data_IF_526004437881
#
_entry.id   IF_526004437881
#
_cell.length_a   1.000
_cell.length_b   1.000
_cell.length_c   1.000
_cell.angle_alpha   90.00
_cell.angle_beta   90.00
_cell.angle_gamma   90.00
#
_symmetry.space_group_name_H-M   'P 1'
#
loop_
_entity.id
_entity.type
_entity.pdbx_description
1 polymer ?
#
# COMPACT_ATOMS: atom_id res chain seq x y z
N UNK A 1 -45.23 5.39 14.99
CA UNK A 1 -45.17 6.96 14.89
C UNK A 1 -44.32 7.57 13.88
N UNK A 2 -44.86 8.43 13.61
CA UNK A 2 -43.84 9.58 12.56
C UNK A 2 -43.95 10.78 13.54
N UNK A 3 -43.28 10.86 14.53
CA UNK A 3 -42.82 12.24 14.89
C UNK A 3 -42.27 13.15 13.89
N UNK A 4 -42.59 13.85 13.34
CA UNK A 4 -42.00 14.94 12.46
C UNK A 4 -41.28 15.92 12.99
N UNK A 5 -40.14 15.76 12.63
CA UNK A 5 -39.16 16.76 13.29
C UNK A 5 -39.79 18.41 13.34
N UNK A 6 -39.61 19.61 13.77
CA UNK A 6 -40.25 21.32 13.51
C UNK A 6 -38.96 21.63 12.78
N UNK A 7 -37.79 20.80 12.79
CA UNK A 7 -36.94 21.59 12.05
C UNK A 7 -35.51 20.62 12.23
N UNK A 8 -34.29 21.47 11.52
CA UNK A 8 -33.33 20.03 11.39
C UNK A 8 -32.59 20.03 13.11
N UNK A 9 -33.20 21.23 13.74
CA UNK A 9 -31.86 21.11 15.03
C UNK A 9 -32.52 20.18 16.07
N UNK A 10 -33.66 19.70 15.83
CA UNK A 10 -34.13 19.36 16.52
C UNK A 10 -34.15 17.61 15.70
N UNK A 11 -34.14 17.43 14.41
CA UNK A 11 -33.98 16.47 13.61
C UNK A 11 -32.46 15.46 14.46
N UNK A 12 -31.60 16.49 14.44
CA UNK A 12 -30.10 16.47 14.88
C UNK A 12 -30.14 15.96 16.00
N UNK A 13 -30.81 16.48 17.01
CA UNK A 13 -30.51 16.64 18.62
C UNK A 13 -31.38 14.85 18.93
N UNK A 14 -32.43 14.42 18.24
CA UNK A 14 -32.86 13.33 18.33
C UNK A 14 -31.67 11.98 17.79
N UNK A 15 -31.20 12.28 16.93
CA UNK A 15 -30.22 11.22 16.31
C UNK A 15 -28.94 11.49 17.63
N UNK A 16 -28.68 12.61 17.68
CA UNK A 16 -27.59 12.88 19.15
C UNK A 16 -27.38 12.26 20.42
N UNK A 17 -28.48 11.68 20.95
CA UNK A 17 -29.17 12.03 21.99
C UNK A 17 -29.43 10.39 22.25
N UNK A 18 -29.66 9.16 20.95
CA UNK A 18 -29.72 8.37 20.76
C UNK A 18 -28.61 7.53 20.63
N UNK A 19 -27.72 8.32 19.98
CA UNK A 19 -25.93 7.94 19.78
C UNK A 19 -25.40 8.05 21.16
N UNK A 20 -25.48 8.83 21.81
CA UNK A 20 -25.30 9.33 23.30
C UNK A 20 -24.55 7.98 24.01
N UNK A 21 -25.55 7.09 24.60
CA UNK A 21 -24.90 5.60 25.31
C UNK A 21 -23.50 5.15 24.55
N UNK A 22 -23.70 4.44 23.11
CA UNK A 22 -22.97 4.08 21.84
C UNK A 22 -21.75 5.33 22.49
N UNK A 23 -21.29 6.12 21.96
CA UNK A 23 -20.09 7.48 22.82
C UNK A 23 -20.02 7.00 23.70
N UNK A 24 -20.45 6.90 24.79
CA UNK A 24 -19.60 6.83 26.32
C UNK A 24 -19.42 5.69 26.48
N UNK A 25 -20.36 4.55 25.77
CA UNK A 25 -19.77 3.11 25.87
C UNK A 25 -18.40 2.86 25.12
N UNK A 26 -18.12 3.44 24.10
CA UNK A 26 -16.66 4.02 23.64
C UNK A 26 -15.21 4.60 24.71
N UNK A 27 -15.91 5.49 24.73
CA UNK A 27 -15.20 6.32 26.09
C UNK A 27 -14.89 5.80 27.33
N UNK A 28 -15.90 4.53 27.75
CA UNK A 28 -15.42 3.89 28.88
C UNK A 28 -14.52 2.90 28.14
N UNK A 29 -14.02 2.46 27.22
CA UNK A 29 -13.39 1.32 26.81
C UNK A 29 -11.73 1.38 27.46
N UNK A 30 -11.17 0.67 28.09
CA UNK A 30 -9.77 0.22 28.84
C UNK A 30 -8.92 0.68 27.91
N UNK A 31 -8.76 0.56 26.75
CA UNK A 31 -7.34 0.69 26.21
C UNK A 31 -7.70 2.17 25.30
N UNK A 32 -8.94 2.72 25.36
CA UNK A 32 -8.87 3.98 25.32
C UNK A 32 -8.35 5.29 26.20
N UNK A 33 -8.85 4.55 27.50
CA UNK A 33 -8.88 5.28 29.25
C UNK A 33 -7.44 5.17 29.89
N UNK A 34 -6.55 4.05 29.04
CA UNK A 34 -5.44 3.85 29.15
C UNK A 34 -4.83 4.76 28.16
N UNK A 35 -4.59 5.30 27.30
CA UNK A 35 -3.97 6.01 26.22
C UNK A 35 -4.38 7.54 26.51
N UNK A 36 -5.77 8.14 27.31
CA UNK A 36 -5.83 9.54 27.67
C UNK A 36 -5.62 9.27 29.04
N UNK A 37 -5.27 8.20 29.78
CA UNK A 37 -4.87 8.56 30.84
C UNK A 37 -3.49 9.72 31.16
N UNK A 38 -3.16 10.31 32.64
CA UNK A 38 -2.73 11.42 32.93
C UNK A 38 -1.24 10.48 33.41
N UNK A 39 -1.43 9.14 34.30
CA UNK A 39 -0.37 8.28 34.06
C UNK A 39 0.66 7.70 33.22
N UNK A 40 1.57 8.46 33.27
CA UNK A 40 2.85 8.09 32.01
C UNK A 40 2.75 6.49 31.82
N UNK A 41 1.93 5.90 30.46
CA UNK A 41 2.44 5.07 29.94
C UNK A 41 3.83 4.26 29.56
N UNK A 42 4.20 3.00 29.42
CA UNK A 42 5.62 2.77 29.08
C UNK A 42 5.97 3.14 27.57
N UNK A 43 7.03 4.12 27.77
CA UNK A 43 7.50 4.52 25.86
C UNK A 43 7.52 3.10 24.97
N UNK A 44 7.65 2.18 25.48
CA UNK A 44 7.45 1.03 24.39
C UNK A 44 6.43 0.95 24.28
N UNK A 45 5.20 0.59 25.03
CA UNK A 45 3.80 0.02 24.77
C UNK A 45 3.37 1.29 23.76
N UNK A 46 3.13 2.55 24.23
CA UNK A 46 2.96 2.92 23.02
C UNK A 46 3.62 3.42 22.12
N UNK A 47 4.67 3.14 21.77
CA UNK A 47 5.38 3.19 20.07
C UNK A 47 4.67 2.27 19.65
N UNK A 48 4.76 1.21 19.97
CA UNK A 48 3.88 -0.39 19.55
C UNK A 48 2.62 -0.29 18.66
N UNK A 49 1.96 0.63 20.10
CA UNK A 49 0.79 0.83 19.71
C UNK A 49 0.24 1.62 18.66
N UNK A 50 1.31 2.82 18.35
CA UNK A 50 1.48 3.69 17.63
C UNK A 50 1.79 3.03 16.27
N UNK A 51 2.69 1.78 16.03
CA UNK A 51 3.08 0.83 15.09
C UNK A 51 1.66 -0.21 14.54
N UNK A 52 1.11 -0.61 15.61
CA UNK A 52 -0.11 -1.30 15.05
C UNK A 52 -1.26 -0.72 14.54
N UNK A 53 -1.49 0.56 15.41
CA UNK A 53 -2.77 1.08 14.46
C UNK A 53 -2.51 2.04 13.26
N UNK A 54 -0.78 2.03 12.92
CA UNK A 54 -0.61 2.57 11.34
C UNK A 54 -0.87 0.99 10.89
N UNK A 55 -0.45 0.32 11.15
CA UNK A 55 -0.60 -1.00 10.58
C UNK A 55 -1.71 -1.37 10.10
N UNK A 56 -2.54 -1.27 10.76
CA UNK A 56 -4.25 -1.96 10.80
C UNK A 56 -4.81 -0.79 10.21
N UNK A 57 -4.57 0.29 10.27
CA UNK A 57 -5.39 1.87 9.54
C UNK A 57 -5.15 1.75 8.45
N UNK A 58 -3.69 1.37 7.79
CA UNK A 58 -3.89 0.82 6.83
C UNK A 58 -4.98 0.76 6.15
N UNK A 59 -5.13 -0.86 6.19
CA UNK A 59 -6.46 -1.53 5.98
C UNK A 59 -7.33 -1.07 6.21
N UNK A 60 -7.67 -0.32 7.34
CA UNK A 60 -9.14 0.34 7.41
C UNK A 60 -9.28 2.09 6.36
N UNK A 61 -8.06 2.38 6.04
CA UNK A 61 -8.17 3.97 5.20
C UNK A 61 -7.85 3.74 3.79
N UNK A 62 -7.74 2.85 3.50
CA UNK A 62 -7.08 2.24 1.90
C UNK A 62 -8.77 2.59 0.99
N UNK A 63 -9.17 2.09 1.31
CA UNK A 63 -10.62 1.80 0.66
C UNK A 63 -12.24 3.05 1.15
N UNK A 64 -11.47 4.03 1.81
CA UNK A 64 -12.48 4.95 2.13
C UNK A 64 -13.04 5.83 1.28
N UNK A 65 -12.27 6.44 0.29
CA UNK A 65 -12.52 7.05 -0.93
C UNK A 65 -13.48 6.10 -1.69
N UNK A 66 -13.41 5.34 -2.14
CA UNK A 66 -13.97 4.39 -2.74
C UNK A 66 -15.32 4.08 -2.25
N UNK A 67 -15.51 3.97 -0.88
CA UNK A 67 -17.02 3.44 0.30
C UNK A 67 -17.28 4.73 0.10
N UNK A 68 -17.08 5.51 0.38
CA UNK A 68 -17.98 7.46 0.16
C UNK A 68 -18.19 7.62 -1.21
N UNK A 69 -17.76 7.10 -2.49
CA UNK A 69 -18.19 7.39 -3.23
C UNK A 69 -19.27 6.78 -3.96
N UNK A 70 -19.00 5.18 -3.57
CA UNK A 70 -20.12 4.17 -3.93
C UNK A 70 -20.91 3.91 -3.18
N UNK A 71 -21.10 4.87 -2.08
CA UNK A 71 -22.58 5.04 -0.95
C UNK A 71 -23.14 6.26 -2.03
N UNK A 72 -22.63 7.19 -2.51
CA UNK A 72 -22.84 8.39 -2.98
C UNK A 72 -23.82 8.28 -4.16
N UNK A 73 -23.25 7.74 -5.15
CA UNK A 73 -23.87 6.94 -6.34
C UNK A 73 -25.27 5.88 -5.94
N UNK A 74 -24.41 5.20 -5.11
CA UNK A 74 -25.83 4.62 -4.12
C UNK A 74 -27.05 5.26 -3.89
N UNK A 75 -26.71 6.36 -3.34
CA UNK A 75 -28.07 7.61 -2.71
C UNK A 75 -28.46 8.15 -3.99
N UNK A 76 -27.81 8.10 -4.95
CA UNK A 76 -28.48 8.96 -5.97
C UNK A 76 -29.62 8.12 -7.14
N UNK A 77 -29.02 7.00 -6.91
CA UNK A 77 -29.71 5.99 -7.59
C UNK A 77 -31.50 5.48 -6.49
N UNK A 78 -30.89 5.49 -5.45
CA UNK A 78 -32.13 5.56 -4.81
C UNK A 78 -33.07 6.83 -4.14
N UNK A 79 -33.02 7.87 -4.45
CA UNK A 79 -33.49 8.88 -4.34
C UNK A 79 -32.81 10.25 -3.27
N UNK A 80 -31.36 9.73 -2.93
CA UNK A 80 -31.01 10.92 -2.18
C UNK A 80 -30.21 11.38 -2.97
N UNK A 81 -30.75 12.37 -3.71
CA UNK A 81 -29.76 12.55 -4.61
C UNK A 81 -28.38 13.72 -3.88
N UNK A 82 -28.99 14.83 -3.44
CA UNK A 82 -28.52 15.91 -2.51
C UNK A 82 -27.44 15.07 -1.65
N UNK A 83 -27.75 13.99 -0.81
CA UNK A 83 -26.40 13.25 -0.15
C UNK A 83 -25.46 12.56 -1.19
N UNK A 84 -26.36 11.79 -2.05
CA UNK A 84 -25.15 11.22 -3.38
C UNK A 84 -24.19 12.61 -3.58
N UNK A 85 -24.44 13.53 -4.25
CA UNK A 85 -23.40 14.36 -4.62
C UNK A 85 -22.49 15.03 -2.96
N UNK A 86 -23.07 15.49 -2.27
CA UNK A 86 -22.56 15.17 -1.05
C UNK A 86 -21.38 14.51 -0.64
N UNK A 87 -21.08 13.24 -0.51
CA UNK A 87 -20.62 12.06 -0.39
C UNK A 87 -19.92 11.71 -1.38
N UNK A 88 -20.28 12.56 -3.03
CA UNK A 88 -19.34 11.58 -4.06
C UNK A 88 -17.92 12.99 -3.69
N UNK A 89 -18.47 14.41 -3.62
CA UNK A 89 -17.52 15.12 -3.19
C UNK A 89 -16.90 15.15 -2.28
N UNK A 90 -17.18 14.47 -0.92
CA UNK A 90 -16.27 14.87 0.57
C UNK A 90 -15.37 13.39 -0.10
N UNK A 91 -15.97 12.37 -1.05
CA UNK A 91 -14.74 10.93 -1.30
C UNK A 91 -13.22 11.60 -1.88
N UNK A 92 -13.91 12.57 -2.61
CA UNK A 92 -12.53 12.86 -3.12
C UNK A 92 -11.56 14.16 -2.03
N UNK A 93 -11.52 14.20 -0.86
CA UNK A 93 -10.60 14.57 0.00
C UNK A 93 -10.27 13.70 0.83
N UNK A 94 -10.69 12.61 1.06
CA UNK A 94 -10.20 10.99 1.42
C UNK A 94 -9.13 10.57 0.75
N UNK A 95 -9.33 10.81 -0.39
CA UNK A 95 -8.03 10.70 -1.76
C UNK A 95 -6.70 10.31 -0.92
N UNK A 96 -6.34 9.41 -1.11
CA UNK A 96 -5.12 9.26 -0.62
C UNK A 96 -4.57 9.17 1.04
N UNK A 97 -4.99 9.87 1.63
CA UNK A 97 -5.24 9.83 3.23
C UNK A 97 -4.67 8.06 4.20
N UNK A 98 -4.54 7.35 3.06
CA UNK A 98 -4.13 6.08 3.62
C UNK A 98 -2.60 6.22 3.72
N UNK A 99 -2.03 6.62 2.87
CA UNK A 99 -0.48 7.36 2.44
C UNK A 99 0.06 7.79 3.95
N UNK A 100 -0.45 8.54 4.41
CA UNK A 100 -0.26 9.45 5.83
C UNK A 100 0.10 8.18 6.61
N UNK A 101 -0.70 6.79 7.03
CA UNK A 101 -0.51 5.64 7.56
C UNK A 101 0.37 5.33 7.25
N UNK A 102 0.54 5.10 5.96
CA UNK A 102 1.88 4.16 5.36
C UNK A 102 3.12 4.93 6.07
N UNK A 103 3.26 6.15 5.42
CA UNK A 103 4.53 6.62 6.10
C UNK A 103 5.12 7.03 7.68
N UNK A 104 3.98 7.45 8.43
CA UNK A 104 4.18 7.22 9.77
C UNK A 104 4.24 5.61 10.25
N UNK A 105 3.76 4.47 10.33
CA UNK A 105 4.35 3.28 10.50
C UNK A 105 5.97 3.04 9.57
N UNK A 106 6.43 3.74 8.70
CA UNK A 106 8.17 3.74 8.28
C UNK A 106 8.45 4.68 9.56
N UNK A 107 7.90 5.42 9.64
CA UNK A 107 8.83 6.58 10.40
C UNK A 107 8.89 5.99 12.11
N UNK A 108 7.71 5.31 12.51
CA UNK A 108 7.69 4.66 13.86
C UNK A 108 8.91 3.35 13.76
N UNK A 109 8.47 2.50 12.67
CA UNK A 109 9.55 1.49 12.75
C UNK A 109 10.92 2.17 12.53
N UNK A 110 11.17 2.73 11.83
CA UNK A 110 13.02 3.76 11.87
C UNK A 110 12.92 4.04 12.75
N UNK A 111 12.43 4.83 13.88
CA UNK A 111 12.39 5.34 15.90
C UNK A 111 12.73 3.87 16.34
N UNK A 112 11.94 2.62 16.17
CA UNK A 112 11.80 1.71 17.24
C UNK A 112 12.90 1.09 16.72
N UNK A 113 13.56 0.55 15.76
CA UNK A 113 14.18 -0.15 15.15
C UNK A 113 15.83 0.59 15.01
N UNK A 114 15.93 2.11 15.59
CA UNK A 114 16.94 2.86 16.21
C UNK A 114 17.88 2.01 17.39
N UNK A 115 16.64 2.20 18.39
CA UNK A 115 16.59 1.94 19.96
C UNK A 115 16.82 0.16 19.94
N UNK A 116 15.89 -0.50 19.34
CA UNK A 116 15.74 -2.18 19.77
C UNK A 116 16.55 -3.31 19.28
N UNK A 117 16.95 -3.77 19.94
CA UNK A 117 17.46 -5.03 19.37
C UNK A 117 16.34 -5.78 17.85
N UNK A 118 15.48 -6.03 18.69
CA UNK A 118 14.01 -6.66 17.83
C UNK A 118 13.50 -5.70 16.69
N UNK A 119 13.91 -6.17 15.57
CA UNK A 119 13.58 -5.24 14.25
C UNK A 119 12.36 -5.27 14.16
N UNK A 120 11.49 -4.19 13.62
CA UNK A 120 10.13 -3.77 13.23
C UNK A 120 10.33 -3.87 11.28
N UNK A 121 9.78 -4.92 10.41
CA UNK A 121 9.57 -4.37 9.00
C UNK A 121 8.16 -3.64 9.09
N UNK A 122 7.81 -2.66 8.33
CA UNK A 122 6.36 -1.95 8.20
C UNK A 122 6.10 -3.18 6.92
N UNK A 123 6.43 -3.69 6.18
CA UNK A 123 5.85 -4.20 5.16
C UNK A 123 4.98 -5.41 5.88
N UNK A 124 5.85 -5.91 6.43
CA UNK A 124 5.60 -7.55 7.53
C UNK A 124 4.57 -7.48 8.11
N UNK A 125 4.81 -5.88 9.14
CA UNK A 125 3.69 -5.59 9.96
C UNK A 125 2.03 -5.37 9.40
N UNK A 126 2.49 -5.16 8.23
CA UNK A 126 1.10 -4.15 7.60
C UNK A 126 -0.19 -4.98 7.02
N UNK A 127 0.99 -6.63 6.74
CA UNK A 127 0.48 -7.81 6.10
C UNK A 127 0.25 -8.99 6.77
N UNK A 128 -0.04 -8.99 8.03
CA UNK A 128 0.45 -9.97 9.01
C UNK A 128 -1.37 -10.03 9.32
N UNK A 129 -1.87 -10.90 9.77
CA UNK A 129 -3.02 -11.28 9.98
C UNK A 129 -4.31 -10.29 10.44
N UNK A 130 -4.93 -9.97 9.95
CA UNK A 130 -5.65 -8.23 10.20
C UNK A 130 -7.06 -9.05 11.23
N UNK A 131 -6.60 -8.39 12.33
CA UNK A 131 -7.50 -8.39 13.31
C UNK A 131 -9.38 -8.27 12.82
N UNK A 132 -10.07 -9.32 13.20
CA UNK A 132 -11.68 -9.47 13.44
C UNK A 132 -12.54 -8.13 13.09
N UNK A 133 -12.01 -6.76 14.35
CA UNK A 133 -12.56 -5.73 13.83
C UNK A 133 -11.98 -4.99 12.92
N UNK A 134 -11.16 -5.41 12.03
CA UNK A 134 -10.35 -4.57 10.69
C UNK A 134 -11.67 -5.11 9.36
N UNK A 135 -11.88 -6.65 9.60
CA UNK A 135 -12.81 -7.85 8.55
C UNK A 135 -14.11 -7.09 8.48
N UNK A 136 -14.39 -6.86 10.01
CA UNK A 136 -16.24 -6.08 9.95
C UNK A 136 -16.10 -4.74 9.37
N UNK A 137 -15.26 -3.81 9.75
CA UNK A 137 -15.27 -2.66 9.65
C UNK A 137 -15.63 -2.51 8.17
N UNK A 138 -14.89 -3.19 7.18
CA UNK A 138 -14.58 -3.57 5.83
C UNK A 138 -16.24 -4.10 5.66
N UNK A 139 -16.72 -5.06 6.02
CA UNK A 139 -17.95 -5.20 5.74
C UNK A 139 -19.05 -4.70 6.19
N UNK A 140 -18.97 -3.82 7.13
CA UNK A 140 -20.12 -2.37 7.55
C UNK A 140 -20.38 -1.53 6.36
N UNK A 141 -19.13 -1.08 6.03
CA UNK A 141 -19.15 -0.50 4.84
C UNK A 141 -20.11 -0.90 3.31
N UNK A 142 -19.41 -2.49 3.18
CA UNK A 142 -19.14 -2.81 1.77
C UNK A 142 -21.49 -3.20 2.47
N UNK A 143 -21.84 -3.79 3.21
CA UNK A 143 -23.04 -3.96 4.00
C UNK A 143 -24.49 -3.00 3.84
N UNK A 144 -23.51 -1.29 3.54
CA UNK A 144 -24.32 0.04 3.94
C UNK A 144 -24.48 0.50 2.50
N UNK A 145 -23.25 -0.17 1.93
CA UNK A 145 -23.18 0.75 0.06
C UNK A 145 -24.23 -0.44 -0.71
N UNK A 146 -24.16 -1.83 -0.75
CA UNK A 146 -25.17 -2.78 -1.14
C UNK A 146 -26.21 -3.05 -0.73
N UNK A 147 -26.61 -2.90 0.48
CA UNK A 147 -28.10 -2.54 1.07
C UNK A 147 -29.21 -1.16 0.62
N UNK A 148 -30.04 -1.92 1.49
CA UNK A 148 -31.08 -0.56 0.92
C UNK A 148 -30.95 0.17 1.38
N UNK A 149 -29.79 0.82 2.57
CA UNK A 149 -30.01 2.08 2.95
C UNK A 149 -28.62 2.73 3.44
N UNK A 150 -27.85 2.98 1.76
CA UNK A 150 -26.90 3.54 1.20
C UNK A 150 -26.62 4.98 2.40
N UNK A 151 -27.75 5.63 2.05
CA UNK A 151 -27.67 6.89 3.27
C UNK A 151 -26.95 6.72 4.32
N UNK A 152 -27.22 5.62 5.03
CA UNK A 152 -26.50 5.76 6.13
C UNK A 152 -24.55 5.47 6.48
N UNK A 153 -24.17 5.65 5.62
CA UNK A 153 -22.75 5.84 4.79
C UNK A 153 -22.22 7.03 5.87
N UNK A 154 -23.22 8.20 5.61
CA UNK A 154 -23.17 9.59 6.53
C UNK A 154 -22.52 9.54 8.09
N UNK A 155 -23.25 8.43 8.53
CA UNK A 155 -23.68 8.64 10.20
C UNK A 155 -22.26 7.49 10.46
N UNK A 156 -21.56 6.90 9.30
CA UNK A 156 -20.74 6.25 9.90
C UNK A 156 -19.12 7.47 9.76
N UNK A 157 -19.30 7.61 8.59
CA UNK A 157 -18.35 9.23 8.30
C UNK A 157 -18.10 10.16 9.35
N UNK A 158 -19.55 10.32 10.02
CA UNK A 158 -19.75 11.37 11.10
C UNK A 158 -19.49 10.95 12.33
N UNK A 159 -19.64 9.92 12.90
CA UNK A 159 -19.08 8.85 14.21
C UNK A 159 -17.50 8.86 13.99
N UNK A 160 -16.87 8.68 13.33
CA UNK A 160 -15.63 8.05 13.00
C UNK A 160 -14.37 9.28 12.86
N UNK A 161 -14.89 10.23 11.86
CA UNK A 161 -14.38 11.67 12.24
C UNK A 161 -14.77 12.29 13.29
N UNK A 162 -15.65 12.19 14.11
CA UNK A 162 -15.56 13.11 15.30
C UNK A 162 -14.95 12.21 16.61
N UNK A 163 -14.57 10.75 16.76
CA UNK A 163 -13.62 10.55 17.50
C UNK A 163 -12.32 11.53 16.93
N UNK A 164 -11.94 11.34 15.89
CA UNK A 164 -10.57 12.18 15.72
C UNK A 164 -10.51 13.18 16.52
N UNK A 165 -11.41 14.12 16.30
CA UNK A 165 -11.73 15.21 17.09
C UNK A 165 -11.53 14.97 18.87
N UNK A 166 -12.52 14.22 19.54
CA UNK A 166 -12.61 14.17 20.38
C UNK A 166 -11.98 13.39 21.14
N UNK A 167 -11.02 12.15 20.90
CA UNK A 167 -10.00 11.89 21.32
C UNK A 167 -8.43 11.73 20.92
N UNK A 168 -8.20 12.51 19.34
CA UNK A 168 -7.53 12.36 18.91
C UNK A 168 -6.43 13.13 19.43
N UNK A 169 -6.19 14.59 20.08
CA UNK A 169 -5.27 15.10 20.54
C UNK A 169 -4.70 14.40 21.67
N UNK A 170 -5.72 13.52 22.72
CA UNK A 170 -5.23 13.39 23.68
C UNK A 170 -4.31 12.12 23.35
N UNK A 171 -4.55 11.27 22.33
CA UNK A 171 -3.05 9.85 21.49
C UNK A 171 -1.98 10.91 21.03
N UNK A 172 -2.17 12.10 20.48
CA UNK A 172 -1.33 12.46 19.79
C UNK A 172 -0.17 13.20 20.99
N UNK A 173 -1.29 13.74 21.81
CA UNK A 173 0.20 14.01 22.97
C UNK A 173 0.29 13.02 23.62
N UNK A 174 -0.07 11.88 24.00
CA UNK A 174 0.72 10.81 24.63
C UNK A 174 1.97 10.15 23.28
N UNK A 175 1.44 10.59 22.07
CA UNK A 175 2.24 9.55 21.00
C UNK A 175 3.71 10.82 20.92
N UNK A 176 3.87 11.95 21.14
CA UNK A 176 4.27 13.52 21.58
C UNK A 176 5.35 12.44 23.07
N UNK A 177 4.57 12.26 23.75
CA UNK A 177 5.89 11.71 24.55
C UNK A 177 6.42 10.39 24.67
N UNK A 178 6.46 9.74 23.65
CA UNK A 178 7.38 8.24 23.37
C UNK A 178 7.96 8.03 22.40
N UNK A 179 8.41 9.52 21.64
CA UNK A 179 9.52 9.41 20.97
C UNK A 179 9.05 8.83 19.11
N UNK A 180 7.35 8.32 19.11
CA UNK A 180 6.76 8.32 18.64
C UNK A 180 6.19 9.21 17.40
N UNK A 181 6.74 10.50 17.76
CA UNK A 181 5.64 11.86 17.23
C UNK A 181 6.35 11.63 15.63
N UNK A 182 7.51 11.52 15.16
CA UNK A 182 7.53 11.24 13.60
C UNK A 182 6.64 10.13 12.96
N UNK A 183 5.71 9.52 13.86
CA UNK A 183 4.62 9.11 12.81
C UNK A 183 3.37 9.64 13.30
N UNK A 184 3.26 10.35 13.16
CA UNK A 184 1.95 10.69 14.00
C UNK A 184 0.79 12.12 12.76
N UNK A 185 1.75 11.34 11.49
CA UNK A 185 0.97 12.76 10.54
C UNK A 185 -0.45 12.38 10.16
N UNK A 186 -1.05 11.48 10.26
CA UNK A 186 -2.55 11.11 9.83
C UNK A 186 -3.03 11.61 10.89
N UNK A 187 -2.85 11.16 12.31
CA UNK A 187 -3.45 11.80 13.16
C UNK A 187 -3.52 13.34 13.31
N UNK A 188 -2.60 14.13 13.09
CA UNK A 188 -2.45 16.18 12.95
C UNK A 188 -3.04 15.93 12.17
N UNK A 189 -3.39 15.84 10.90
CA UNK A 189 -4.34 15.97 9.33
C UNK A 189 -5.68 15.81 10.36
N UNK A 190 -6.01 14.92 10.59
CA UNK A 190 -7.13 14.39 10.91
C UNK A 190 -7.87 15.03 12.21
N UNK A 191 -6.98 15.95 12.83
CA UNK A 191 -7.27 16.37 14.11
C UNK A 191 -7.47 17.92 13.66
N UNK A 192 -6.86 18.60 12.46
CA UNK A 192 -7.27 19.69 12.09
C UNK A 192 -8.32 19.44 11.21
N UNK A 193 -8.39 18.80 10.42
CA UNK A 193 -9.20 18.66 9.16
C UNK A 193 -10.76 18.26 9.73
N UNK A 194 -10.89 16.85 10.39
CA UNK A 194 -12.41 16.32 10.52
C UNK A 194 -12.65 17.54 11.33
N UNK A 195 -12.18 18.60 12.52
CA UNK A 195 -13.01 19.36 12.98
C UNK A 195 -14.44 20.16 11.77
N UNK A 196 -13.64 20.53 10.24
CA UNK A 196 -14.64 20.55 9.35
C UNK A 196 -15.39 19.57 8.36
N UNK A 197 -15.13 18.20 8.62
CA UNK A 197 -16.01 17.48 7.87
C UNK A 197 -17.20 17.01 8.94
N UNK A 198 -16.59 16.60 10.33
CA UNK A 198 -17.76 16.41 11.29
C UNK A 198 -18.95 17.07 11.38
N UNK A 199 -18.14 18.71 10.58
CA UNK A 199 -19.79 19.83 11.14
C UNK A 199 -20.15 19.57 9.84
N UNK A 200 -19.45 19.35 8.50
CA UNK A 200 -20.40 19.38 7.32
C UNK A 200 -20.85 17.78 7.39
N UNK A 201 -20.82 16.73 8.03
CA UNK A 201 -21.40 15.23 7.84
C UNK A 201 -22.33 15.76 9.11
N UNK A 202 -22.86 16.13 9.98
CA UNK A 202 -23.73 16.95 11.15
C UNK A 202 -24.81 17.42 10.26
N UNK A 203 -24.47 18.56 9.23
CA UNK A 203 -25.19 19.44 8.65
C UNK A 203 -26.00 18.21 7.71
N UNK A 204 -25.39 17.27 7.32
CA UNK A 204 -25.95 16.47 5.98
C UNK A 204 -27.29 15.43 6.75
N UNK A 205 -26.36 15.25 7.75
CA UNK A 205 -27.77 14.58 8.68
C UNK A 205 -29.12 14.95 8.78
N UNK A 206 -28.79 16.09 9.58
CA UNK A 206 -29.89 17.11 10.16
C UNK A 206 -30.42 17.39 8.76
N UNK A 207 -30.05 18.22 7.36
CA UNK A 207 -31.39 17.96 6.17
C UNK A 207 -31.92 16.55 5.51
N UNK A 208 -31.02 15.35 5.79
CA UNK A 208 -31.41 14.00 5.64
C UNK A 208 -32.87 14.22 6.39
N UNK A 209 -32.42 13.73 7.95
CA UNK A 209 -33.77 13.77 8.48
C UNK A 209 -34.93 14.49 8.88
N UNK A 210 -34.69 15.86 8.35
CA UNK A 210 -35.58 17.05 7.89
C UNK A 210 -36.24 16.32 7.25
N UNK A 211 -35.91 15.47 6.13
CA UNK A 211 -36.54 15.45 4.81
C UNK A 211 -37.01 13.89 5.12
N UNK A 212 -36.50 13.20 5.80
CA UNK A 212 -36.79 11.48 5.87
C UNK A 212 -36.85 11.57 7.43
N UNK A 213 -37.54 11.34 8.35
CA UNK A 213 -37.75 11.25 9.60
C UNK A 213 -37.31 9.66 9.50
N UNK A 214 -37.83 9.12 8.84
CA UNK A 214 -37.90 7.10 8.80
C UNK A 214 -36.39 6.62 8.87
N UNK A 215 -35.74 7.83 8.44
CA UNK A 215 -33.90 7.39 8.23
C UNK A 215 -33.08 7.51 9.22
N UNK A 216 -33.50 8.13 10.75
CA UNK A 216 -33.24 8.19 12.01
C UNK A 216 -32.92 6.58 12.60
N UNK A 217 -33.56 5.78 12.43
CA UNK A 217 -33.54 4.23 12.87
C UNK A 217 -31.95 3.93 12.49
N UNK A 218 -31.94 3.95 11.48
CA UNK A 218 -30.91 2.99 10.21
C UNK A 218 -29.44 3.78 10.86
N UNK A 219 -29.52 5.47 10.54
CA UNK A 219 -28.36 5.71 10.58
C UNK A 219 -27.93 5.17 12.28
N UNK A 220 -28.34 5.40 13.06
CA UNK A 220 -28.43 5.16 14.89
C UNK A 220 -27.35 3.92 14.68
N UNK A 221 -28.20 3.13 14.01
CA UNK A 221 -27.81 1.75 13.86
C UNK A 221 -26.65 1.74 13.12
N UNK A 222 -26.27 2.29 12.22
CA UNK A 222 -24.78 2.13 11.55
C UNK A 222 -24.11 3.27 11.94
N UNK A 223 -24.10 4.10 13.05
CA UNK A 223 -23.10 5.05 13.74
C UNK A 223 -22.91 4.33 14.82
N UNK A 224 -24.41 3.21 15.85
CA UNK A 224 -23.52 2.78 16.96
C UNK A 224 -22.63 1.25 16.40
N UNK A 225 -22.97 0.54 15.45
CA UNK A 225 -21.88 -0.58 14.61
C UNK A 225 -20.50 0.35 14.66
N UNK A 226 -20.27 1.12 13.85
CA UNK A 226 -19.35 1.98 13.51
C UNK A 226 -18.07 2.51 14.67
N UNK A 227 -18.87 2.75 15.81
CA UNK A 227 -18.19 2.93 17.13
C UNK A 227 -18.25 1.80 18.01
N UNK A 228 -18.77 0.39 17.95
CA UNK A 228 -18.29 -0.54 18.61
C UNK A 228 -17.05 -1.32 17.78
N UNK A 229 -17.53 -1.23 16.56
CA UNK A 229 -16.36 -1.72 15.84
C UNK A 229 -14.80 -0.95 15.92
N UNK A 230 -14.77 -0.10 15.96
CA UNK A 230 -13.63 0.65 15.90
C UNK A 230 -13.16 1.15 17.57
N UNK A 231 -14.14 0.92 18.26
CA UNK A 231 -13.42 0.75 19.61
C UNK A 231 -13.24 -0.96 19.81
N UNK A 232 -13.30 -1.92 18.83
CA UNK A 232 -12.36 -3.07 19.10
C UNK A 232 -11.01 -3.07 18.40
N UNK A 233 -11.39 -2.07 16.89
CA UNK A 233 -9.97 -1.77 16.77
C UNK A 233 -8.94 -1.15 17.40
N UNK A 234 -9.00 -0.24 18.34
CA UNK A 234 -8.86 0.30 19.78
C UNK A 234 -7.64 -0.64 20.45
N UNK A 235 -8.90 -1.81 20.76
CA UNK A 235 -8.52 -2.73 21.60
C UNK A 235 -7.44 -3.84 21.06
N UNK A 236 -7.29 -4.16 20.07
CA UNK A 236 -6.80 -5.05 19.29
C UNK A 236 -5.66 -4.67 18.97
N UNK A 237 -5.24 -2.85 18.45
CA UNK A 237 -4.12 -2.23 18.59
C UNK A 237 -3.93 -2.18 19.75
N UNK A 238 -4.27 -2.02 21.26
CA UNK A 238 -3.45 -2.19 22.43
C UNK A 238 -3.08 -3.80 22.80
N UNK A 239 -4.01 -4.91 22.72
CA UNK A 239 -3.71 -6.02 22.41
C UNK A 239 -2.11 -6.64 21.67
N UNK A 240 -2.32 -5.97 20.23
CA UNK A 240 -1.44 -6.58 19.48
C UNK A 240 0.23 -5.96 20.13
N UNK A 241 0.30 -4.24 20.57
CA UNK A 241 1.36 -3.81 21.32
C UNK A 241 1.52 -4.83 22.33
N UNK A 242 0.99 -4.82 23.64
CA UNK A 242 1.04 -6.16 24.40
C UNK A 242 1.70 -7.17 24.12
N UNK A 243 1.28 -8.12 22.98
CA UNK A 243 2.16 -9.43 22.96
C UNK A 243 3.13 -9.47 21.72
N UNK A 244 3.70 -8.28 21.47
CA UNK A 244 4.86 -7.90 20.68
C UNK A 244 6.37 -8.61 21.35
N UNK A 245 6.08 -9.47 22.52
CA UNK A 245 7.08 -9.46 22.79
C UNK A 245 7.53 -11.27 22.80
N UNK A 246 6.72 -12.14 22.67
CA UNK A 246 5.61 -13.23 22.56
C UNK A 246 6.29 -14.02 21.73
N UNK A 247 7.38 -13.26 20.55
CA UNK A 247 7.72 -14.63 19.61
C UNK A 247 7.52 -14.69 18.20
N UNK A 248 6.55 -13.43 18.01
CA UNK A 248 6.84 -13.37 16.59
C UNK A 248 7.38 -12.21 15.74
N UNK A 249 9.04 -12.57 15.74
CA UNK A 249 9.78 -12.33 14.46
C UNK A 249 10.05 -13.96 13.24
N UNK A 250 9.23 -14.10 12.71
CA UNK A 250 9.31 -14.70 11.47
C UNK A 250 10.53 -14.07 10.66
N UNK A 251 11.34 -14.66 10.09
CA UNK A 251 11.89 -13.88 9.86
C UNK A 251 11.79 -12.64 8.32
N UNK A 252 11.63 -11.81 8.29
CA UNK A 252 10.95 -10.84 7.94
C UNK A 252 11.88 -10.30 6.28
N UNK A 253 11.04 -11.06 5.70
CA UNK A 253 12.24 -10.44 4.56
C UNK A 253 12.21 -8.90 4.44
N UNK A 254 13.39 -8.31 4.02
CA UNK A 254 13.72 -7.06 3.95
C UNK A 254 13.68 -6.94 2.00
N UNK A 255 12.71 -6.09 1.61
CA UNK A 255 13.00 -5.32 0.59
C UNK A 255 13.57 -4.00 0.66
N UNK A 256 14.63 -4.17 -0.38
CA UNK A 256 15.64 -3.34 -0.71
C UNK A 256 15.74 -2.62 -1.88
N UNK A 257 16.38 -1.36 -2.33
CA UNK A 257 16.40 -0.38 -3.50
C UNK A 257 17.75 -0.36 -3.81
N UNK A 258 18.35 -0.62 -4.51
CA UNK A 258 19.92 -0.51 -5.47
C UNK A 258 19.56 0.49 -6.38
N UNK A 259 20.68 1.60 -6.04
CA UNK A 259 20.84 2.11 -7.38
C UNK A 259 21.83 1.68 -8.33
N UNK A 260 22.11 2.29 -9.89
CA UNK A 260 23.50 1.52 -10.49
C UNK A 260 24.52 1.91 -9.69
N UNK A 261 25.49 0.40 -9.49
CA UNK A 261 26.40 0.87 -8.67
C UNK A 261 28.05 1.54 -9.31
N UNK A 262 27.79 2.29 -8.51
CA UNK A 262 29.21 3.09 -8.77
C UNK A 262 30.34 2.55 -9.07
N UNK A 263 30.66 2.07 -9.84
CA UNK A 263 31.88 1.62 -10.61
C UNK A 263 33.25 1.96 -10.34
N UNK A 264 33.33 3.57 -10.20
CA UNK A 264 34.95 4.18 -10.15
C UNK A 264 35.68 3.53 -9.36
N UNK A 265 35.24 2.54 -8.55
CA UNK A 265 36.66 1.25 -7.62
C UNK A 265 35.79 0.25 -8.64
N UNK A 266 37.16 -0.51 -9.33
CA UNK A 266 37.37 -2.01 -9.99
C UNK A 266 36.69 -2.82 -9.71
N UNK A 267 35.93 -2.76 -8.57
CA UNK A 267 35.40 -4.35 -8.14
C UNK A 267 33.46 -4.18 -8.14
N UNK A 268 32.88 -5.11 -7.91
CA UNK A 268 31.54 -5.14 -7.98
C UNK A 268 31.09 -5.45 -6.88
N UNK A 269 29.68 -4.85 -6.29
CA UNK A 269 29.46 -4.73 -4.95
C UNK A 269 29.18 -6.13 -4.46
N UNK A 270 29.82 -6.66 -3.44
CA UNK A 270 29.12 -7.63 -3.01
C UNK A 270 27.54 -7.59 -2.51
N UNK A 271 26.94 -7.13 -2.46
CA UNK A 271 24.95 -6.99 -2.97
C UNK A 271 25.05 -7.93 -4.33
N UNK A 272 25.33 -6.89 -5.32
CA UNK A 272 25.42 -7.25 -6.53
C UNK A 272 25.42 -8.95 -7.06
N UNK A 273 26.83 -8.70 -6.11
CA UNK A 273 27.57 -10.57 -6.32
C UNK A 273 26.56 -11.54 -6.08
N UNK A 274 25.62 -11.19 -4.53
CA UNK A 274 24.78 -12.14 -3.88
C UNK A 274 23.76 -12.21 -5.47
N UNK A 275 22.94 -11.18 -5.89
CA UNK A 275 21.98 -10.96 -6.64
C UNK A 275 22.08 -12.15 -7.72
N UNK A 276 23.03 -11.77 -8.56
CA UNK A 276 24.36 -12.78 -9.75
C UNK A 276 23.94 -14.25 -8.99
N UNK A 277 24.67 -14.52 -8.04
CA UNK A 277 24.23 -15.99 -7.84
C UNK A 277 23.23 -16.32 -7.72
N UNK A 278 21.85 -15.73 -7.02
CA UNK A 278 20.51 -15.83 -6.71
C UNK A 278 20.03 -16.25 -8.02
N UNK A 279 20.42 -15.42 -9.25
CA UNK A 279 19.96 -15.19 -10.50
C UNK A 279 20.21 -16.65 -11.04
N UNK A 280 21.76 -16.60 -11.35
CA UNK A 280 22.35 -17.92 -11.42
C UNK A 280 21.59 -19.20 -11.45
N UNK A 281 21.35 -19.31 -10.22
CA UNK A 281 20.97 -20.44 -9.29
C UNK A 281 19.32 -20.75 -9.46
N UNK A 282 18.17 -19.78 -9.40
CA UNK A 282 17.21 -19.78 -9.97
C UNK A 282 17.19 -20.01 -11.47
N UNK A 283 17.85 -19.66 -12.58
CA UNK A 283 17.68 -19.65 -13.82
C UNK A 283 18.13 -21.11 -14.06
N UNK A 284 19.08 -21.18 -13.46
CA UNK A 284 19.90 -22.97 -14.54
C UNK A 284 18.62 -23.68 -13.65
N UNK A 285 18.27 -23.72 -12.75
CA UNK A 285 16.16 -24.63 -12.46
C UNK A 285 16.91 -26.07 -12.68
N UNK A 286 17.67 -26.76 -12.02
CA UNK A 286 17.88 -28.02 -11.89
C UNK A 286 18.51 -28.75 -13.51
N UNK A 287 18.58 -27.56 -14.53
CA UNK A 287 19.76 -27.72 -15.80
C UNK A 287 18.72 -26.92 -17.00
N UNK A 288 17.55 -26.94 -16.56
CA UNK A 288 15.96 -26.61 -17.08
C UNK A 288 16.83 -25.27 -18.40
N UNK A 289 18.14 -24.53 -17.80
CA UNK A 289 18.56 -23.56 -18.90
C UNK A 289 20.50 -23.67 -18.35
N UNK A 290 20.68 -24.00 -19.14
CA UNK A 290 22.39 -24.75 -18.94
C UNK A 290 23.59 -23.69 -19.01
N UNK A 291 22.93 -22.56 -19.69
CA UNK A 291 23.86 -21.08 -19.92
C UNK A 291 24.24 -20.98 -18.37
N UNK A 292 23.38 -20.95 -17.79
CA UNK A 292 23.46 -20.33 -16.21
C UNK A 292 24.31 -21.57 -15.12
N UNK A 293 24.33 -22.55 -15.47
CA UNK A 293 25.45 -23.65 -14.87
C UNK A 293 26.41 -23.66 -14.81
N UNK A 294 27.35 -24.65 -13.59
CA UNK A 294 28.53 -24.36 -13.79
C UNK A 294 28.86 -25.06 -15.00
N UNK A 295 29.83 -24.36 -15.95
CA UNK A 295 30.57 -24.55 -17.20
C UNK A 295 29.75 -23.67 -18.56
N UNK A 296 28.40 -22.79 -18.22
CA UNK A 296 27.82 -22.53 -18.70
C UNK A 296 28.45 -20.82 -19.10
N UNK A 297 28.33 -20.23 -19.92
CA UNK A 297 28.82 -19.17 -20.87
C UNK A 297 28.11 -18.08 -19.77
N UNK A 298 27.43 -18.36 -19.30
CA UNK A 298 26.29 -17.61 -18.52
C UNK A 298 25.77 -18.07 -16.74
N UNK A 299 27.25 -18.61 -16.18
CA UNK A 299 27.54 -18.96 -15.29
C UNK A 299 27.59 -17.85 -14.05
N UNK A 300 26.85 -17.49 -13.32
CA UNK A 300 27.02 -16.63 -12.25
C UNK A 300 25.96 -14.93 -12.62
N UNK A 301 25.56 -15.39 -13.89
CA UNK A 301 24.62 -14.47 -14.46
C UNK A 301 25.56 -13.29 -14.58
N UNK A 302 26.46 -12.63 -15.55
CA UNK A 302 27.29 -11.75 -15.38
C UNK A 302 26.45 -10.63 -16.50
N UNK A 303 25.93 -10.31 -16.17
CA UNK A 303 25.16 -9.40 -17.31
C UNK A 303 25.29 -8.00 -17.02
N UNK A 304 26.17 -7.25 -17.95
CA UNK A 304 26.48 -6.10 -18.45
C UNK A 304 25.82 -4.78 -17.45
N UNK A 305 24.48 -5.15 -18.35
CA UNK A 305 23.01 -4.22 -17.96
C UNK A 305 22.86 -3.81 -16.49
N UNK A 306 23.49 -4.84 -15.25
CA UNK A 306 23.20 -4.62 -13.93
C UNK A 306 23.83 -3.18 -13.38
N UNK A 307 25.08 -2.82 -14.49
CA UNK A 307 25.98 -1.21 -14.26
C UNK A 307 24.94 -0.48 -14.42
N UNK A 308 24.05 -0.58 -15.05
CA UNK A 308 23.32 0.78 -15.69
C UNK A 308 21.79 0.86 -14.92
N UNK A 309 21.16 -0.28 -14.07
CA UNK A 309 19.98 -0.64 -13.66
C UNK A 309 19.93 0.18 -11.80
N UNK A 310 18.55 0.32 -11.52
CA UNK A 310 18.20 0.10 -10.35
C UNK A 310 17.90 -1.73 -10.06
N UNK A 311 18.05 -1.90 -8.84
CA UNK A 311 17.85 -3.00 -8.80
C UNK A 311 17.08 -3.09 -7.10
N UNK A 312 15.82 -4.07 -7.13
CA UNK A 312 15.36 -4.54 -6.40
C UNK A 312 15.80 -5.59 -5.45
N UNK A 313 15.80 -5.96 -4.26
CA UNK A 313 16.58 -7.36 -3.87
C UNK A 313 15.87 -7.30 -2.67
N UNK A 314 14.97 -8.72 -2.78
CA UNK A 314 14.43 -9.52 -1.33
C UNK A 314 15.61 -9.95 -0.53
N UNK A 315 15.27 -9.85 0.29
CA UNK A 315 16.94 -10.31 1.40
C UNK A 315 15.77 -11.02 2.70
N UNK A 316 16.46 -12.14 2.91
CA UNK A 316 16.37 -12.53 4.33
C UNK A 316 17.85 -12.71 4.96
N UNK A 317 17.63 -11.84 5.82
CA UNK A 317 19.08 -11.72 6.48
C UNK A 317 19.80 -10.98 5.12
N UNK A 318 20.80 -11.32 5.46
CA UNK A 318 21.92 -10.88 3.93
C UNK A 318 21.96 -11.76 2.54
N UNK A 319 21.14 -12.59 3.18
CA UNK A 319 20.54 -13.42 1.44
C UNK A 319 20.11 -12.85 0.53
N UNK A 320 20.13 -12.80 -0.44
CA UNK A 320 19.40 -11.94 -1.18
C UNK A 320 18.29 -13.46 -1.68
N UNK A 321 16.89 -13.59 -1.49
CA UNK A 321 15.84 -14.95 -2.40
C UNK A 321 14.89 -13.98 -3.09
N UNK A 322 14.37 -12.67 -3.22
CA UNK A 322 14.44 -12.37 -4.87
C UNK A 322 15.21 -11.20 -5.71
N UNK A 323 14.96 -10.65 -6.35
CA UNK A 323 15.75 -9.25 -7.31
C UNK A 323 14.43 -9.10 -8.69
N UNK A 324 14.52 -7.56 -8.75
CA UNK A 324 14.25 -7.85 -10.20
C UNK A 324 14.85 -6.26 -10.15
N UNK A 325 15.09 -6.13 -11.67
CA UNK A 325 15.77 -4.94 -12.25
C UNK A 325 14.89 -3.97 -13.35
N UNK A 326 15.79 -2.65 -12.89
CA UNK A 326 14.98 -1.73 -13.70
C UNK A 326 15.79 -0.82 -14.77
N UNK A 327 15.90 -0.84 -16.16
CA UNK A 327 16.63 -0.58 -17.08
C UNK A 327 15.91 1.25 -17.04
N UNK A 328 16.10 2.25 -16.46
CA UNK A 328 15.56 3.42 -16.56
C UNK A 328 15.06 4.16 -18.13
N UNK A 329 13.76 4.82 -18.50
CA UNK A 329 13.95 5.49 -19.73
C UNK A 329 14.84 6.45 -20.01
N UNK A 330 15.85 6.33 -21.24
CA UNK A 330 16.69 6.86 -21.76
C UNK A 330 17.05 6.76 -23.16
N UNK A 331 16.85 7.59 -24.10
CA UNK A 331 17.31 8.29 -25.03
C UNK A 331 18.88 7.31 -26.16
N UNK A 332 19.77 7.55 -24.92
CA UNK A 332 21.08 6.55 -25.17
C UNK A 332 20.93 5.38 -24.56
N UNK A 333 19.43 4.86 -24.47
CA UNK A 333 19.73 3.37 -23.49
C UNK A 333 20.69 2.73 -24.34
N UNK A 334 21.86 2.03 -23.09
CA UNK A 334 22.51 1.01 -23.61
C UNK A 334 21.54 -0.44 -24.35
N UNK A 335 22.35 -1.42 -25.09
CA UNK A 335 21.50 -2.23 -25.97
C UNK A 335 20.63 -3.14 -25.08
N UNK A 336 19.17 -3.25 -24.78
CA UNK A 336 18.60 -3.84 -23.99
C UNK A 336 18.08 -5.43 -23.82
N UNK A 337 17.51 -6.00 -23.47
CA UNK A 337 17.08 -7.52 -23.25
C UNK A 337 16.31 -7.56 -24.39
N UNK A 338 15.31 -6.98 -24.53
CA UNK A 338 14.23 -6.75 -25.09
C UNK A 338 15.02 -6.35 -26.70
N UNK A 339 15.87 -5.57 -27.11
CA UNK A 339 16.50 -5.47 -28.27
C UNK A 339 17.24 -6.03 -28.59
N UNK A 340 17.84 -7.09 -28.15
CA UNK A 340 18.64 -8.37 -27.91
C UNK A 340 18.29 -9.29 -28.65
N UNK A 341 17.16 -9.61 -27.88
CA UNK A 341 15.93 -11.06 -28.27
C UNK A 341 14.87 -10.36 -29.78
N UNK A 342 14.26 -9.38 -29.90
CA UNK A 342 13.29 -9.17 -30.64
C UNK A 342 13.59 -7.93 -31.76
N UNK A 343 14.75 -7.72 -31.77
CA UNK A 343 15.56 -6.43 -32.67
C UNK A 343 15.04 -5.28 -32.64
N UNK A 344 16.49 -4.28 -32.54
CA UNK A 344 15.48 -3.08 -31.81
C UNK A 344 14.58 -2.04 -33.35
N UNK A 345 14.75 -2.60 -34.47
CA UNK A 345 13.41 -1.76 -35.46
C UNK A 345 12.58 -2.53 -35.03
N UNK A 346 12.18 -3.85 -34.84
CA UNK A 346 11.58 -4.15 -34.31
C UNK A 346 10.62 -4.30 -33.14
N UNK A 347 11.49 -3.87 -32.50
CA UNK A 347 10.98 -3.57 -30.77
C UNK A 347 10.09 -2.02 -31.42
N UNK A 348 10.81 -1.13 -31.94
CA UNK A 348 10.71 0.58 -32.02
C UNK A 348 9.45 0.03 -32.80
N UNK A 349 9.22 -0.56 -33.93
CA UNK A 349 7.72 -0.11 -34.39
C UNK A 349 6.73 -1.22 -33.50
N UNK A 350 7.06 -1.67 -33.04
CA UNK A 350 5.75 -2.50 -32.08
C UNK A 350 5.43 -1.77 -31.37
N UNK A 351 6.12 -0.69 -30.42
CA UNK A 351 5.92 -0.03 -29.27
C UNK A 351 5.12 1.18 -29.95
N UNK A 352 5.73 1.73 -30.84
CA UNK A 352 5.11 3.19 -31.74
C UNK A 352 3.45 2.57 -32.08
N UNK A 353 3.32 1.33 -32.84
CA UNK A 353 1.75 0.48 -33.06
C UNK A 353 0.88 0.74 -31.78
N UNK A 354 1.42 0.79 -30.42
CA UNK A 354 1.07 0.68 -29.44
C UNK A 354 0.87 1.89 -28.53
N UNK A 355 1.53 3.54 -29.29
CA UNK A 355 1.29 4.36 -28.88
C UNK A 355 2.50 4.50 -27.87
N UNK A 356 3.50 3.88 -27.55
CA UNK A 356 4.93 4.70 -26.92
C UNK A 356 5.72 4.39 -27.37
N UNK A 357 6.86 5.50 -27.16
CA UNK A 357 8.24 5.62 -27.82
C UNK A 357 9.08 4.60 -26.88
N UNK A 358 10.06 4.60 -27.71
CA UNK A 358 10.77 3.67 -26.85
C UNK A 358 12.06 3.95 -25.73
N UNK A 359 11.90 5.38 -25.95
CA UNK A 359 13.00 6.43 -25.50
C UNK A 359 11.97 6.49 -23.94
N UNK A 360 10.58 6.48 -24.03
CA UNK A 360 9.97 7.01 -22.55
C UNK A 360 9.27 5.73 -21.94
N UNK A 361 10.16 4.72 -22.68
CA UNK A 361 9.50 3.23 -21.80
C UNK A 361 11.32 3.00 -20.70
N UNK A 362 10.75 2.50 -19.50
CA UNK A 362 11.36 1.86 -18.61
C UNK A 362 11.57 0.40 -19.65
N UNK A 363 12.40 -0.60 -18.64
CA UNK A 363 12.61 -1.95 -19.26
C UNK A 363 12.96 -2.61 -18.23
N UNK A 364 12.01 -3.88 -17.58
CA UNK A 364 12.30 -4.61 -16.24
C UNK A 364 12.44 -6.07 -17.17
N UNK A 365 13.67 -6.78 -16.24
CA UNK A 365 14.25 -7.91 -16.05
C UNK A 365 14.34 -8.98 -15.07
N UNK A 366 14.64 -9.63 -15.33
CA UNK A 366 15.27 -10.65 -13.83
C UNK A 366 14.30 -10.47 -12.94
N UNK A 367 13.15 -10.76 -12.49
CA UNK A 367 12.22 -10.29 -11.61
C UNK A 367 12.12 -11.79 -11.44
N UNK A 368 12.83 -12.63 -10.50
CA UNK A 368 13.61 -13.85 -9.97
C UNK A 368 13.13 -13.75 -8.48
N UNK A 369 12.23 -14.94 -8.35
CA UNK A 369 11.72 -15.56 -6.77
C UNK A 369 12.69 -16.61 -6.49
N UNK A 370 13.39 -16.83 -5.31
CA UNK A 370 13.19 -17.92 -4.90
C UNK A 370 12.34 -19.40 -4.96
N UNK A 371 12.50 -20.38 -5.26
CA UNK A 371 10.85 -21.22 -5.22
C UNK A 371 10.59 -21.31 -3.65
N UNK A 372 11.11 -21.55 -2.79
CA UNK A 372 10.23 -21.07 -1.20
C UNK A 372 9.93 -20.14 -0.84
N UNK A 373 10.44 -18.83 -1.84
CA UNK A 373 9.72 -17.81 -1.09
C UNK A 373 8.58 -17.03 -2.45
N UNK A 374 8.53 -18.00 -3.44
CA UNK A 374 7.05 -17.45 -4.44
C UNK A 374 5.82 -17.31 -3.78
N UNK A 375 5.40 -17.49 -3.02
CA UNK A 375 4.13 -17.41 -1.84
C UNK A 375 4.18 -16.08 -1.38
N UNK A 376 2.90 -15.71 -0.84
CA UNK A 376 2.88 -14.59 -0.14
C UNK A 376 3.13 -13.05 -0.49
N UNK A 377 2.94 -13.20 -1.90
CA UNK A 377 2.90 -11.58 -2.42
C UNK A 377 4.49 -11.10 -3.18
N UNK A 378 5.31 -12.14 -2.58
CA UNK A 378 6.59 -11.09 -2.75
C UNK A 378 6.96 -10.58 -4.83
N UNK A 379 6.68 -11.56 -5.43
CA UNK A 379 6.53 -11.36 -7.01
C UNK A 379 5.93 -9.77 -7.14
N UNK A 380 4.53 -9.73 -6.54
CA UNK A 380 3.77 -8.41 -6.42
C UNK A 380 4.11 -7.31 -5.93
N UNK A 381 5.18 -7.74 -4.99
CA UNK A 381 5.86 -6.20 -4.33
C UNK A 381 6.83 -5.91 -4.62
N UNK A 382 7.66 -6.70 -5.65
CA UNK A 382 8.91 -6.52 -6.21
C UNK A 382 8.69 -5.61 -7.46
N UNK A 383 7.58 -6.35 -8.28
CA UNK A 383 6.63 -5.16 -9.12
C UNK A 383 6.14 -4.22 -8.96
N UNK A 384 5.66 -4.01 -7.77
CA UNK A 384 5.16 -2.71 -7.15
C UNK A 384 6.34 -1.81 -7.35
N UNK A 385 7.32 -2.26 -6.91
CA UNK A 385 8.64 -1.17 -6.36
C UNK A 385 9.21 -1.09 -7.84
N UNK A 386 9.09 -1.99 -9.12
CA UNK A 386 9.69 -1.44 -10.66
C UNK A 386 8.54 -0.34 -11.08
N UNK A 387 7.16 -0.91 -11.04
CA UNK A 387 6.10 0.23 -11.38
C UNK A 387 6.16 1.38 -10.62
N UNK A 388 6.22 1.29 -9.22
CA UNK A 388 6.72 2.93 -8.83
C UNK A 388 7.76 3.57 -9.19
N UNK A 389 8.58 3.13 -9.40
CA UNK A 389 10.72 3.48 -9.38
C UNK A 389 10.16 4.02 -11.32
N UNK A 390 9.37 3.73 -11.97
CA UNK A 390 9.35 3.45 -13.54
C UNK A 390 8.53 4.80 -13.95
N UNK A 391 8.02 5.34 -12.97
CA UNK A 391 6.33 6.37 -12.87
C UNK A 391 7.12 7.84 -11.95
N UNK A 392 7.99 7.06 -10.98
CA UNK A 392 8.94 8.54 -10.74
C UNK A 392 10.10 8.63 -11.40
N UNK A 393 10.66 7.91 -12.08
CA UNK A 393 11.27 8.13 -13.64
C UNK A 393 10.92 8.93 -14.58
N UNK A 394 9.24 9.20 -15.09
CA UNK A 394 8.43 9.69 -15.80
C UNK A 394 8.31 8.41 -17.13
N UNK A 395 8.53 7.03 -16.74
CA UNK A 395 8.16 6.53 -18.12
C UNK A 395 6.62 6.58 -18.22
N UNK A 396 6.71 6.27 -19.40
CA UNK A 396 5.42 6.00 -20.12
C UNK A 396 4.65 4.67 -20.11
N UNK A 397 5.80 3.57 -20.09
CA UNK A 397 5.60 2.00 -20.29
C UNK A 397 6.79 1.41 -19.49
N UNK A 398 6.75 0.16 -19.10
CA UNK A 398 7.77 -0.62 -18.79
C UNK A 398 7.39 -1.63 -19.86
N UNK A 399 8.53 -1.80 -20.42
CA UNK A 399 8.84 -3.16 -21.57
C UNK A 399 9.67 -4.50 -21.05
N UNK A 400 9.05 -5.58 -21.10
CA UNK A 400 9.77 -6.73 -20.66
C UNK A 400 9.75 -7.94 -21.64
N UNK A 401 10.67 -8.68 -21.42
CA UNK A 401 10.87 -10.05 -22.20
C UNK A 401 10.79 -10.76 -21.53
N UNK A 402 9.36 -11.52 -21.96
CA UNK A 402 8.95 -12.32 -20.94
C UNK A 402 8.50 -13.80 -21.91
N UNK A 403 9.30 -14.73 -21.01
CA UNK A 403 9.35 -16.57 -21.04
C UNK A 403 7.91 -16.80 -20.97
N UNK A 404 7.76 -18.01 -21.93
CA UNK A 404 6.32 -18.66 -21.86
C UNK A 404 6.35 -20.23 -21.36
N UNK A 405 6.94 -20.65 -21.30
CA UNK A 405 7.11 -22.31 -21.19
C UNK A 405 7.00 -22.39 -19.38
N UNK A 406 7.13 -21.64 -18.29
CA UNK A 406 6.49 -21.73 -17.08
C UNK A 406 5.15 -20.69 -16.72
N UNK A 407 4.81 -20.21 -18.21
CA UNK A 407 3.56 -19.14 -17.96
C UNK A 407 4.10 -17.96 -16.98
N UNK A 408 5.05 -17.21 -17.62
CA UNK A 408 5.81 -15.92 -16.61
C UNK A 408 4.79 -14.88 -17.44
N UNK A 409 4.69 -15.15 -18.84
CA UNK A 409 3.28 -13.94 -19.91
C UNK A 409 2.04 -14.29 -18.75
N UNK A 410 1.72 -15.04 -18.51
CA UNK A 410 0.52 -15.48 -17.85
C UNK A 410 0.75 -14.56 -16.60
N UNK A 411 1.49 -15.00 -15.71
CA UNK A 411 2.05 -13.68 -14.22
C UNK A 411 1.81 -12.18 -15.16
N UNK A 412 2.63 -12.16 -15.64
CA UNK A 412 2.41 -10.45 -15.94
C UNK A 412 1.44 -10.13 -16.81
N UNK A 413 0.31 -10.54 -17.27
CA UNK A 413 -0.95 -10.57 -17.89
C UNK A 413 -1.97 -10.11 -16.57
N UNK A 414 -1.56 -11.24 -15.84
CA UNK A 414 -2.37 -10.74 -14.12
C UNK A 414 -1.87 -9.71 -13.84
N UNK A 415 -0.84 -9.43 -13.42
CA UNK A 415 -0.15 -8.14 -13.14
C UNK A 415 -0.69 -6.95 -14.07
N UNK A 416 -1.16 -6.84 -15.05
CA UNK A 416 -2.00 -5.65 -16.25
C UNK A 416 -0.71 -5.59 -17.65
N UNK A 417 -0.33 -6.64 -17.56
CA UNK A 417 0.24 -6.09 -18.69
C UNK A 417 -0.23 -6.64 -20.07
N UNK A 418 -0.02 -5.65 -21.20
CA UNK A 418 -0.51 -6.26 -22.43
C UNK A 418 0.66 -7.05 -23.22
N UNK A 419 0.22 -8.44 -23.74
CA UNK A 419 1.46 -9.06 -24.84
C UNK A 419 1.09 -8.62 -25.96
N UNK A 420 2.61 -8.00 -27.15
CA UNK A 420 2.54 -7.61 -27.64
C UNK A 420 2.90 -8.22 -29.23
N UNK A 421 1.59 -8.91 -29.29
CA UNK A 421 2.20 -10.16 -30.46
C UNK A 421 2.60 -9.49 -31.97
N UNK A 422 2.58 -8.81 -32.30
CA UNK A 422 3.48 -7.70 -33.33
C UNK A 422 4.81 -8.20 -33.49
N UNK A 423 5.42 -7.84 -32.06
CA UNK A 423 6.78 -8.27 -31.99
C UNK A 423 7.00 -9.41 -32.08
N UNK A 424 6.92 -11.03 -32.41
CA UNK A 424 6.55 -11.86 -32.89
C UNK A 424 7.02 -12.83 -31.46
N UNK A 425 7.60 -13.73 -31.65
CA UNK A 425 7.72 -14.68 -30.57
C UNK A 425 8.97 -15.18 -30.69
N UNK A 426 10.32 -14.99 -30.80
CA UNK A 426 11.67 -15.64 -30.63
C UNK A 426 11.71 -16.52 -29.43
N UNK A 427 12.49 -17.62 -30.17
CA UNK A 427 13.32 -18.59 -29.43
C UNK A 427 14.52 -18.16 -29.02
N UNK A 428 14.65 -18.14 -27.43
CA UNK A 428 16.00 -17.39 -26.93
C UNK A 428 17.11 -18.49 -26.72
N UNK A 429 18.30 -19.09 -27.27
CA UNK A 429 18.98 -19.88 -26.60
C UNK A 429 19.50 -19.77 -25.59
N UNK A 430 19.35 -18.42 -24.82
CA UNK A 430 19.95 -18.08 -23.48
C UNK A 430 18.93 -18.40 -22.77
N UNK A 431 17.91 -18.22 -22.53
CA UNK A 431 16.80 -18.58 -21.83
C UNK A 431 15.86 -19.85 -21.68
N UNK A 432 16.49 -20.31 -22.96
CA UNK A 432 16.01 -22.09 -23.44
C UNK A 432 14.26 -21.64 -23.90
N UNK A 433 13.84 -20.88 -23.55
CA UNK A 433 12.02 -20.47 -23.70
C UNK A 433 11.87 -19.74 -24.83
N UNK A 434 10.60 -19.64 -25.10
CA UNK A 434 10.04 -18.73 -26.14
C UNK A 434 9.70 -17.29 -25.57
N UNK A 435 9.80 -16.02 -26.20
CA UNK A 435 9.79 -15.09 -25.70
C UNK A 435 8.70 -14.39 -26.22
N UNK A 436 8.04 -13.53 -25.26
CA UNK A 436 6.71 -12.48 -25.97
C UNK A 436 7.44 -10.98 -25.03
N UNK A 437 7.26 -10.25 -25.88
CA UNK A 437 7.51 -8.64 -25.78
C UNK A 437 5.77 -8.39 -24.78
N UNK A 438 6.14 -8.21 -23.38
CA UNK A 438 5.27 -7.52 -22.85
C UNK A 438 5.21 -5.91 -22.08
N UNK A 439 4.09 -5.41 -22.42
CA UNK A 439 4.42 -3.96 -21.98
C UNK A 439 3.30 -3.53 -20.96
N UNK A 440 3.45 -2.55 -19.83
CA UNK A 440 2.35 -2.39 -18.72
C UNK A 440 2.49 -1.05 -18.55
N UNK A 441 1.71 -0.21 -19.23
CA UNK A 441 1.18 1.18 -18.69
C UNK A 441 1.46 1.70 -18.09
N UNK A 442 2.60 2.99 -17.67
CA UNK A 442 2.25 4.18 -16.28
C UNK A 442 2.01 5.21 -16.41
N UNK A 443 0.95 4.83 -15.97
CA UNK A 443 -0.35 6.13 -15.53
C UNK A 443 0.11 6.73 -13.90
N UNK A 444 0.21 7.26 -13.60
CA UNK A 444 0.63 7.55 -12.28
C UNK A 444 -0.71 8.59 -11.80
N UNK A 445 -1.79 8.60 -12.38
CA UNK A 445 -3.00 9.50 -12.58
C UNK A 445 -4.44 7.97 -12.10
N UNK A 446 -4.00 6.73 -12.57
CA UNK A 446 -4.35 5.08 -12.52
C UNK A 446 -3.59 4.18 -12.40
N UNK A 447 -2.78 4.10 -11.13
CA UNK A 447 -1.82 3.04 -10.78
C UNK A 447 -2.23 1.64 -10.53
N UNK A 448 -1.59 0.60 -10.54
CA UNK A 448 -2.49 -0.54 -10.95
C UNK A 448 -2.93 -0.64 -9.19
N UNK A 449 -3.87 -1.40 -8.63
CA UNK A 449 -4.68 -1.83 -7.54
C UNK A 449 -4.42 -2.77 -6.67
N UNK A 450 -2.45 -2.33 -6.38
CA UNK A 450 -2.03 -3.01 -5.24
C UNK A 450 -1.50 -2.81 -4.35
N UNK A 451 -1.76 -3.30 -3.22
CA UNK A 451 -1.42 -3.07 -1.60
C UNK A 451 -0.27 -3.01 -1.55
N UNK A 452 0.71 -2.76 -1.91
CA UNK A 452 2.23 -2.78 -1.94
C UNK A 452 2.75 -1.68 -2.53
N UNK A 453 1.73 -0.58 -3.74
CA UNK A 453 2.58 -0.05 -4.10
C UNK A 453 2.93 1.58 -3.14
N UNK A 454 2.33 1.38 -2.32
CA UNK A 454 2.00 2.62 -0.94
C UNK A 454 3.27 2.61 -0.55
N UNK A 455 3.60 1.11 0.19
CA UNK A 455 4.99 0.84 0.69
C UNK A 455 6.42 1.06 -0.32
N UNK A 456 6.17 0.47 -1.56
CA UNK A 456 7.42 1.02 -2.23
C UNK A 456 7.46 2.67 -2.94
N UNK A 457 6.52 3.38 -3.07
CA UNK A 457 6.59 4.49 -2.87
C UNK A 457 6.76 5.20 -1.69
N UNK A 458 6.91 4.98 -0.64
CA UNK A 458 7.59 5.15 0.89
C UNK A 458 8.76 4.71 0.80
N UNK A 459 9.48 3.30 0.49
CA UNK A 459 10.56 3.00 0.71
C UNK A 459 11.44 3.42 -0.53
N UNK A 460 10.65 4.00 -1.73
CA UNK A 460 11.61 4.50 -2.76
C UNK A 460 12.10 6.18 -2.33
N UNK A 461 11.15 6.79 -1.83
CA UNK A 461 11.17 8.33 -1.51
C UNK A 461 12.35 7.99 -0.68
N UNK A 462 11.96 7.47 0.56
CA UNK A 462 13.03 7.29 1.14
C UNK A 462 14.79 7.03 0.84
N UNK A 463 14.50 6.20 0.04
CA UNK A 463 15.93 5.64 -0.11
C UNK A 463 16.38 6.29 -1.01
N UNK A 464 16.27 6.78 -2.28
CA UNK A 464 16.45 8.42 -2.60
C UNK A 464 16.36 9.79 -2.22
N UNK A 465 16.17 9.58 -0.94
CA UNK A 465 16.01 11.34 -0.40
C UNK A 465 16.98 11.06 0.62
N UNK A 466 17.75 9.97 1.27
CA UNK A 466 19.07 10.13 1.98
C UNK A 466 20.09 10.17 1.18
N UNK A 467 21.04 11.11 1.04
CA UNK A 467 22.20 11.52 0.57
C UNK A 467 22.70 10.26 0.97
N UNK A 468 23.45 9.43 -0.64
CA UNK A 468 23.97 8.21 -0.62
C UNK A 468 24.92 7.79 0.75
N UNK A 469 24.37 6.79 1.38
CA UNK A 469 25.58 6.73 2.69
C UNK A 469 26.58 6.21 2.54
N UNK A 470 27.71 7.11 2.75
CA UNK A 470 29.10 6.22 2.71
C UNK A 470 28.93 4.88 3.36
N UNK A 471 28.81 4.06 2.40
CA UNK A 471 28.73 2.92 3.14
C UNK A 471 30.23 2.94 3.04
N UNK A 472 30.71 3.04 4.67
CA UNK A 472 32.34 3.15 4.92
C UNK A 472 32.50 1.45 4.85
N UNK A 473 33.77 1.38 4.39
CA UNK A 473 34.48 0.79 3.82
C UNK A 473 34.11 -1.15 4.12
#
# INVERSE_FOLDING_TARGET
>A
MTDTFSDKQNSLAAYEKLLAPYREKFTARPALSMLQSTVALPTELLQLFMLHYSAFGISMTHPVEGWIRRAGERCNDTGYSALGEALIKHARHEAGHHRLMVADLWSLADAWNAEHAKKINPVALSRQKLPGSIAQYRALHEEVITGDTPYTQIAIEYEIEALSVRHGPALLAAACTSNAAGGSSFLREHISIDSAHTQFNREQIAKLLFRHPECLKPLVQSGAAALEIYGRFIDDCAAAAASFGDGQSNQDLVCRLFGPPNIAYSSIPKWLKGVRSLRSHVLFDGGSRPAFGPGGDAFGDPDPLDLHCYHFVLQDGDNPVGAARLVPPSPKSPLSVVDAEFGRRNVHQTLLRAGVNKSDCAEVSRLIVHPDYRQYSNPRLLFAGLWTLAALLNARAIIAAVGTDHGLDRLYTILGAEMLDGAGHPESALFNDVLRLAIFRVDSASPPDYPELDHMRELIKRTLSSPPAQLTA
#
